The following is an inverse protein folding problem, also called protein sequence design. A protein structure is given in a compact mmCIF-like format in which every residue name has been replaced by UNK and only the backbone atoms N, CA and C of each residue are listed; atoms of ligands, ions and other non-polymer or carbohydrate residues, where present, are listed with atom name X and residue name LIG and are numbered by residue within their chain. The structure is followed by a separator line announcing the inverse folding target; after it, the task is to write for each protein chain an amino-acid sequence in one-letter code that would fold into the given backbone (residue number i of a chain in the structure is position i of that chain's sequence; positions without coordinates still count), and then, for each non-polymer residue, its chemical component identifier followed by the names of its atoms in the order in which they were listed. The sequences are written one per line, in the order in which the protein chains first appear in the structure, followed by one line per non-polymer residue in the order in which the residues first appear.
data_IF_066968014611
#
_entry.id   IF_066968014611
#
_cell.length_a   1.000
_cell.length_b   1.000
_cell.length_c   1.000
_cell.angle_alpha   90.00
_cell.angle_beta   90.00
_cell.angle_gamma   90.00
#
_symmetry.space_group_name_H-M   'P 1'
#
loop_
_entity.id
_entity.type
_entity.pdbx_description
1 polymer ?
#
# COMPACT_ATOMS: atom_id res chain seq x y z
N UNK A 1 10.57 -29.28 -19.28
CA UNK A 1 9.93 -28.59 -18.01
C UNK A 1 9.36 -27.38 -18.24
N UNK A 2 7.72 -27.08 -19.02
CA UNK A 2 7.31 -25.99 -19.24
C UNK A 2 7.44 -25.05 -17.79
N UNK A 3 8.07 -24.05 -17.52
CA UNK A 3 7.54 -23.00 -16.63
C UNK A 3 6.76 -22.42 -17.35
N UNK A 4 5.45 -22.42 -16.43
CA UNK A 4 4.34 -21.94 -16.61
C UNK A 4 4.59 -20.33 -16.40
N UNK A 5 4.88 -19.60 -17.64
CA UNK A 5 5.39 -18.16 -16.95
C UNK A 5 3.52 -17.96 -16.43
N UNK A 6 3.91 -17.16 -15.02
CA UNK A 6 2.47 -16.45 -14.43
C UNK A 6 2.33 -15.47 -15.30
N UNK A 7 0.65 -15.57 -15.21
CA UNK A 7 0.36 -14.48 -16.66
C UNK A 7 0.75 -13.07 -15.34
N UNK A 8 0.52 -12.18 -16.21
CA UNK A 8 1.01 -10.58 -15.38
C UNK A 8 -0.77 -10.30 -14.89
N UNK A 9 -1.43 -9.99 -14.60
CA UNK A 9 -1.91 -8.78 -14.13
C UNK A 9 -2.94 -8.41 -15.06
N UNK A 10 -1.77 -7.58 -15.78
CA UNK A 10 -2.29 -6.83 -17.19
C UNK A 10 -3.02 -7.51 -18.41
N UNK A 11 -2.24 -9.11 -18.80
CA UNK A 11 -2.72 -10.06 -19.62
C UNK A 11 -3.96 -10.60 -19.09
N UNK A 12 -4.50 -10.46 -18.22
CA UNK A 12 -5.62 -11.07 -17.27
C UNK A 12 -6.89 -10.00 -17.65
N UNK A 13 -6.74 -8.46 -18.06
CA UNK A 13 -7.80 -7.74 -17.97
C UNK A 13 -7.50 -7.12 -16.67
N UNK A 14 -6.63 -7.14 -15.79
CA UNK A 14 -6.40 -6.32 -14.63
C UNK A 14 -6.09 -4.89 -14.13
N UNK A 15 -6.51 -3.99 -13.95
CA UNK A 15 -5.68 -2.63 -13.79
C UNK A 15 -6.05 -2.26 -12.56
N UNK A 16 -5.37 -1.20 -11.95
CA UNK A 16 -5.29 -0.69 -10.62
C UNK A 16 -6.15 0.76 -10.91
N UNK A 17 -7.43 1.12 -9.94
CA UNK A 17 -8.49 2.10 -10.31
C UNK A 17 -7.92 2.89 -9.96
N UNK A 18 -8.39 3.92 -10.05
CA UNK A 18 -8.68 5.59 -9.50
C UNK A 18 -8.86 5.47 -7.87
N UNK A 19 -8.16 6.58 -7.11
CA UNK A 19 -8.76 6.59 -5.45
C UNK A 19 -10.43 6.85 -5.60
N UNK A 20 -10.86 7.33 -6.44
CA UNK A 20 -12.40 7.85 -6.78
C UNK A 20 -13.62 6.89 -7.23
N UNK A 21 -12.55 5.81 -7.42
CA UNK A 21 -13.28 4.89 -7.87
C UNK A 21 -14.10 4.06 -6.65
N UNK A 22 -15.38 3.53 -6.50
CA UNK A 22 -16.27 3.18 -5.94
C UNK A 22 -15.84 2.13 -4.77
N UNK A 23 -15.67 2.55 -3.37
CA UNK A 23 -14.75 1.54 -3.08
C UNK A 23 -16.00 0.75 -1.95
N UNK A 24 -15.63 -0.88 -1.96
CA UNK A 24 -15.76 -2.13 -1.10
C UNK A 24 -15.62 -1.54 0.54
N UNK A 25 -14.92 -0.72 0.61
CA UNK A 25 -14.19 -0.40 2.34
C UNK A 25 -12.43 0.12 2.09
N UNK A 26 -12.49 0.67 3.33
CA UNK A 26 -10.75 0.98 3.56
C UNK A 26 -10.13 -0.17 4.62
N UNK A 27 -8.69 0.10 4.22
CA UNK A 27 -8.40 -0.61 5.44
C UNK A 27 -6.89 -0.04 5.69
N UNK A 28 -7.37 0.15 7.32
CA UNK A 28 -6.20 0.80 8.09
C UNK A 28 -5.15 0.15 9.49
N UNK A 29 -4.35 0.39 9.64
CA UNK A 29 -3.48 -0.11 10.51
C UNK A 29 -3.54 0.43 12.03
N UNK A 30 -3.43 0.06 13.37
CA UNK A 30 -3.12 0.75 14.38
C UNK A 30 -2.18 0.94 14.69
N UNK A 31 -1.82 2.51 15.48
CA UNK A 31 -0.12 2.83 15.67
C UNK A 31 0.42 1.86 16.46
N UNK A 32 1.21 0.54 15.98
CA UNK A 32 1.80 -0.14 16.67
C UNK A 32 3.81 0.03 17.13
N UNK A 33 4.04 0.90 16.20
CA UNK A 33 5.74 1.55 16.42
C UNK A 33 5.49 2.71 17.78
N UNK A 34 5.09 2.61 19.13
CA UNK A 34 4.46 3.46 20.05
C UNK A 34 5.67 4.54 20.45
N UNK A 35 7.07 4.02 20.39
CA UNK A 35 8.04 4.51 20.64
C UNK A 35 8.05 5.75 19.81
N UNK A 36 8.33 5.67 18.31
CA UNK A 36 8.40 6.81 17.47
C UNK A 36 7.40 7.82 17.69
N UNK A 37 6.41 8.00 18.41
CA UNK A 37 4.83 8.59 18.74
C UNK A 37 5.57 9.70 19.59
N UNK A 38 5.47 11.19 19.61
CA UNK A 38 5.76 11.75 21.09
C UNK A 38 4.67 11.80 21.81
N UNK A 39 3.36 11.86 21.55
CA UNK A 39 2.25 11.26 22.61
C UNK A 39 1.45 10.12 21.82
N UNK A 40 1.95 8.96 22.72
CA UNK A 40 1.20 7.56 22.00
C UNK A 40 -0.69 8.23 22.22
N UNK A 41 -0.82 8.25 23.23
CA UNK A 41 -2.60 8.65 23.72
C UNK A 41 -2.80 9.62 22.94
N UNK A 42 -2.47 10.45 22.31
CA UNK A 42 -2.98 12.00 21.62
C UNK A 42 -3.05 11.01 20.36
N UNK A 43 -1.82 10.07 19.63
CA UNK A 43 -2.09 9.55 18.40
C UNK A 43 -3.07 8.57 18.59
N UNK A 44 -3.44 7.50 19.58
CA UNK A 44 -4.36 6.53 19.53
C UNK A 44 -6.06 7.14 19.24
N UNK A 45 -5.76 8.70 20.12
CA UNK A 45 -7.35 9.21 19.80
C UNK A 45 -7.52 9.72 18.80
N UNK A 46 -6.32 10.10 17.56
CA UNK A 46 -6.32 10.55 16.10
C UNK A 46 -6.79 9.67 14.92
N UNK A 47 -6.19 8.55 15.87
CA UNK A 47 -6.28 7.15 14.88
C UNK A 47 -7.35 6.66 14.87
N UNK A 48 -7.96 6.70 16.15
CA UNK A 48 -10.03 6.07 16.45
C UNK A 48 -10.41 7.23 15.60
N UNK A 49 -10.37 8.60 15.67
CA UNK A 49 -11.39 9.56 15.68
C UNK A 49 -11.37 9.58 13.97
N UNK A 50 -10.00 9.35 13.33
CA UNK A 50 -10.46 8.86 11.57
C UNK A 50 -11.11 7.64 11.29
N UNK A 51 -10.64 6.57 12.40
CA UNK A 51 -11.55 4.81 12.04
C UNK A 51 -12.73 5.49 11.84
N UNK A 52 -13.31 5.71 13.32
CA UNK A 52 -14.67 5.76 13.28
C UNK A 52 -15.64 6.80 12.55
N UNK A 53 -14.50 7.76 11.97
CA UNK A 53 -15.97 8.65 10.74
C UNK A 53 -15.59 7.95 9.80
N UNK A 54 -14.52 6.97 9.25
CA UNK A 54 -14.55 6.78 7.77
C UNK A 54 -15.61 5.50 7.88
N UNK A 55 -15.40 4.83 9.46
CA UNK A 55 -16.80 3.60 9.28
C UNK A 55 -18.15 4.38 9.64
N UNK A 56 -18.43 5.17 9.44
CA UNK A 56 -19.76 5.77 9.41
C UNK A 56 -19.95 6.02 7.72
N UNK A 57 -19.16 5.95 7.00
CA UNK A 57 -19.33 5.98 5.59
C UNK A 57 -19.12 4.49 4.73
N UNK A 58 -17.90 3.90 5.11
CA UNK A 58 -18.04 2.74 4.62
C UNK A 58 -17.14 1.28 5.23
N UNK A 59 -17.55 0.14 5.12
CA UNK A 59 -16.55 -0.78 5.86
C UNK A 59 -14.85 -0.55 5.99
N UNK A 60 -15.13 -0.63 7.13
CA UNK A 60 -13.62 -0.20 7.47
C UNK A 60 -12.98 -1.43 8.59
N UNK A 61 -11.76 -2.27 8.06
CA UNK A 61 -10.97 -3.43 8.66
C UNK A 61 -9.65 -2.35 9.05
N UNK A 62 -9.57 -2.33 10.47
CA UNK A 62 -8.74 -2.29 11.20
C UNK A 62 -7.29 -3.09 11.22
N UNK A 63 -6.26 -3.48 10.91
CA UNK A 63 -5.34 -4.35 11.72
C UNK A 63 -4.57 -3.77 13.21
N UNK A 64 -4.86 -4.30 14.26
CA UNK A 64 -4.23 -4.26 15.30
C UNK A 64 -3.63 -5.77 15.86
N UNK A 65 -1.93 -5.43 16.20
CA UNK A 65 -1.18 -6.77 16.61
C UNK A 65 -1.87 -6.98 17.76
N UNK A 66 -2.09 -8.06 17.89
CA UNK A 66 -2.56 -9.17 18.73
C UNK A 66 -2.16 -8.64 20.31
N UNK A 67 -1.13 -8.01 21.00
CA UNK A 67 -1.12 -7.54 21.87
C UNK A 67 -1.84 -6.42 22.28
N UNK A 68 -2.13 -5.39 21.32
CA UNK A 68 -2.56 -3.96 21.58
C UNK A 68 -4.18 -4.36 21.25
N UNK A 69 -4.94 -5.08 20.93
CA UNK A 69 -6.35 -5.25 20.27
C UNK A 69 -7.31 -4.99 21.36
N UNK A 70 -6.93 -5.60 22.81
CA UNK A 70 -8.05 -5.15 24.07
C UNK A 70 -7.90 -3.50 24.17
N UNK A 71 -6.89 -2.83 24.41
CA UNK A 71 -6.65 -1.42 23.96
C UNK A 71 -7.20 -0.73 22.95
N UNK A 72 -7.15 -1.53 22.04
CA UNK A 72 -7.42 -0.19 20.82
C UNK A 72 -9.42 -0.32 21.01
N UNK A 73 -9.83 -1.59 21.18
CA UNK A 73 -11.09 -1.70 21.20
C UNK A 73 -11.72 -0.44 22.54
N UNK A 74 -11.18 -0.21 23.10
CA UNK A 74 -11.66 0.71 24.06
C UNK A 74 -11.78 2.45 23.46
N UNK A 75 -11.26 2.70 22.27
CA UNK A 75 -11.02 3.66 21.31
C UNK A 75 -12.36 3.68 20.11
N UNK A 76 -12.45 2.48 19.67
CA UNK A 76 -13.19 2.44 18.56
C UNK A 76 -14.80 2.14 18.42
N UNK A 77 -15.22 2.81 17.93
CA UNK A 77 -16.79 2.43 17.70
C UNK A 77 -17.30 0.87 17.59
N UNK A 78 -18.58 0.50 17.50
CA UNK A 78 -19.00 -0.90 17.13
C UNK A 78 -18.87 -1.10 15.29
N UNK A 79 -18.84 -0.13 14.80
CA UNK A 79 -18.95 -0.29 13.36
C UNK A 79 -17.44 -0.61 12.78
N UNK A 80 -16.15 -0.09 13.81
CA UNK A 80 -14.93 -0.73 13.14
C UNK A 80 -14.42 -1.78 13.19
N UNK A 81 -14.95 -2.43 12.02
CA UNK A 81 -14.29 -4.08 12.47
C UNK A 81 -12.92 -4.62 12.80
N UNK A 82 -12.21 -4.93 13.30
CA UNK A 82 -10.88 -5.21 14.00
C UNK A 82 -10.35 -6.33 13.62
N UNK A 83 -9.01 -6.57 12.68
CA UNK A 83 -8.66 -8.11 12.67
C UNK A 83 -7.24 -7.83 13.09
N UNK A 84 -7.06 -9.20 14.11
CA UNK A 84 -5.65 -9.81 15.03
C UNK A 84 -4.68 -9.71 13.95
N UNK A 85 -3.94 -9.05 13.71
CA UNK A 85 -2.72 -9.35 12.59
C UNK A 85 -1.09 -9.05 13.12
N UNK A 86 -0.22 -9.85 13.21
CA UNK A 86 1.07 -9.09 13.10
C UNK A 86 1.12 -8.26 12.37
N UNK A 87 2.11 -6.47 13.45
CA UNK A 87 2.20 -5.70 12.70
C UNK A 87 3.43 -4.44 12.81
N UNK A 88 4.34 -3.92 12.39
CA UNK A 88 5.15 -3.25 12.51
C UNK A 88 4.82 -2.12 13.25
N UNK A 89 4.16 -1.59 12.25
CA UNK A 89 3.86 -0.03 11.90
C UNK A 89 2.62 -0.14 11.24
N UNK A 90 1.86 1.31 11.10
CA UNK A 90 0.81 1.73 10.73
C UNK A 90 0.62 1.79 9.23
N UNK A 91 1.12 1.91 8.05
CA UNK A 91 1.21 2.51 7.39
C UNK A 91 0.82 1.60 5.90
N UNK A 92 -0.36 1.27 5.88
CA UNK A 92 -1.05 0.44 5.25
C UNK A 92 -0.99 0.90 3.68
N UNK A 93 -1.12 1.97 3.08
CA UNK A 93 -0.83 2.82 2.39
C UNK A 93 0.43 1.95 1.19
N UNK A 94 1.75 2.17 2.54
CA UNK A 94 3.24 1.63 2.09
C UNK A 94 3.32 0.21 1.44
N UNK A 95 2.54 -0.52 2.96
CA UNK A 95 3.12 -2.10 3.18
C UNK A 95 1.81 -3.16 2.84
N UNK A 96 0.75 -1.99 2.42
CA UNK A 96 -0.50 -3.08 2.36
C UNK A 96 -0.29 -3.35 0.51
N UNK A 97 -1.71 -3.89 -0.31
CA UNK A 97 -1.39 -4.36 -1.44
C UNK A 97 -1.89 -3.15 -2.05
N UNK A 98 -1.48 -2.98 -3.32
CA UNK A 98 -2.37 -2.39 -4.23
C UNK A 98 -3.62 -3.08 -5.34
N UNK A 99 -4.55 -3.27 -4.85
CA UNK A 99 -6.21 -3.48 -5.06
C UNK A 99 -6.10 -3.20 -7.00
N UNK A 100 -6.41 -4.25 -7.44
CA UNK A 100 -6.64 -4.65 -9.10
C UNK A 100 -8.26 -5.52 -9.26
N UNK A 101 -8.85 -4.47 -10.67
CA UNK A 101 -10.09 -5.11 -10.68
C UNK A 101 -9.67 -5.14 -11.72
N UNK A 102 -10.80 -5.85 -12.73
CA UNK A 102 -11.00 -5.97 -14.03
C UNK A 102 -11.98 -6.20 -14.82
N UNK A 103 -12.85 -5.71 -16.01
CA UNK A 103 -13.92 -5.75 -16.65
C UNK A 103 -14.93 -6.62 -16.01
N UNK A 104 -14.41 -7.95 -15.65
CA UNK A 104 -15.79 -8.29 -14.88
C UNK A 104 -16.30 -8.08 -13.29
N UNK A 105 -15.21 -7.25 -12.91
CA UNK A 105 -15.50 -6.98 -11.72
C UNK A 105 -14.91 -7.88 -10.78
N UNK A 106 -13.99 -8.29 -11.27
CA UNK A 106 -13.04 -9.57 -10.25
C UNK A 106 -12.30 -8.82 -9.77
N UNK A 107 -11.92 -9.18 -8.42
CA UNK A 107 -10.84 -8.27 -7.31
C UNK A 107 -9.51 -9.41 -7.44
N UNK A 108 -8.60 -8.43 -7.72
CA UNK A 108 -7.28 -9.37 -6.86
C UNK A 108 -6.55 -7.86 -6.55
N UNK A 109 -5.15 -8.43 -6.47
CA UNK A 109 -3.96 -7.80 -6.22
C UNK A 109 -2.72 -7.95 -6.25
N UNK A 110 -1.81 -6.64 -6.38
CA UNK A 110 -0.65 -6.98 -6.38
C UNK A 110 0.34 -6.30 -5.36
N UNK A 111 1.81 -7.20 -5.19
CA UNK A 111 2.37 -6.95 -3.86
C UNK A 111 3.79 -6.68 -4.26
N UNK A 112 4.66 -5.94 -3.66
CA UNK A 112 5.64 -5.53 -3.84
C UNK A 112 6.66 -5.83 -2.70
N UNK A 113 7.85 -6.52 -2.49
CA UNK A 113 8.76 -6.01 -1.38
C UNK A 113 8.83 -4.76 -0.34
N UNK A 114 8.59 -4.90 0.52
CA UNK A 114 8.72 -3.82 1.22
C UNK A 114 10.16 -3.91 2.28
N UNK A 115 10.53 -2.33 2.38
CA UNK A 115 12.20 -2.67 2.80
C UNK A 115 11.97 -1.17 3.90
N UNK A 116 10.67 -0.74 4.67
CA UNK A 116 10.82 0.24 5.33
C UNK A 116 11.81 1.54 4.78
N UNK A 117 11.17 1.74 3.68
CA UNK A 117 11.84 2.99 2.61
C UNK A 117 13.16 3.29 2.71
N UNK A 118 13.62 1.98 2.38
CA UNK A 118 15.12 1.76 2.03
C UNK A 118 16.05 1.17 3.18
N UNK A 119 15.16 0.84 4.54
CA UNK A 119 15.52 -0.17 5.18
C UNK A 119 15.75 1.10 6.97
N UNK A 120 15.57 2.46 6.73
CA UNK A 120 15.32 3.32 7.73
C UNK A 120 14.52 2.90 8.79
N UNK A 121 14.09 2.25 8.75
CA UNK A 121 13.57 1.66 9.90
C UNK A 121 13.66 -0.05 10.39
N UNK A 122 13.01 -0.38 11.19
CA UNK A 122 13.38 -1.78 11.82
C UNK A 122 12.84 -2.12 13.21
N UNK A 123 12.16 -3.59 13.43
CA UNK A 123 11.68 -4.77 12.26
C UNK A 123 10.81 -3.59 11.31
N UNK A 124 10.47 -4.23 10.12
CA UNK A 124 9.84 -4.39 9.04
C UNK A 124 8.99 -5.78 8.81
N UNK A 125 9.71 -6.80 9.63
CA UNK A 125 9.39 -7.94 8.63
C UNK A 125 7.30 -8.21 8.65
N UNK A 126 6.78 -8.05 9.74
CA UNK A 126 5.68 -7.90 9.88
C UNK A 126 4.65 -7.13 8.61
N UNK A 127 5.34 -6.26 8.31
CA UNK A 127 4.94 -5.07 7.43
C UNK A 127 5.40 -5.79 5.73
N UNK A 128 6.27 -6.30 5.53
CA UNK A 128 6.61 -6.58 4.38
C UNK A 128 5.85 -7.94 3.90
N UNK A 129 4.57 -8.45 5.03
CA UNK A 129 4.19 -9.69 4.98
C UNK A 129 2.54 -8.95 4.84
N UNK A 130 2.30 -7.99 4.95
CA UNK A 130 0.80 -7.37 5.18
C UNK A 130 -0.21 -7.79 4.15
N UNK A 131 0.78 -6.90 2.59
CA UNK A 131 -0.13 -7.25 1.65
C UNK A 131 -0.41 -8.33 1.35
N UNK A 132 0.24 -9.74 1.45
CA UNK A 132 -0.07 -10.82 1.00
C UNK A 132 -1.29 -11.30 2.00
N UNK A 133 -1.00 -11.24 3.49
CA UNK A 133 -2.04 -11.20 4.57
C UNK A 133 -3.05 -10.52 4.03
N UNK A 134 -3.77 -9.48 3.72
CA UNK A 134 -4.74 -8.72 3.29
C UNK A 134 -5.74 -9.41 2.02
N UNK A 135 -4.72 -10.13 1.28
CA UNK A 135 -5.25 -10.62 0.02
C UNK A 135 -5.57 -12.00 0.48
N UNK A 136 -4.63 -12.65 1.28
CA UNK A 136 -5.32 -14.50 1.67
C UNK A 136 -6.24 -13.88 2.13
N UNK A 137 -6.86 -13.26 3.19
CA UNK A 137 -7.64 -13.01 3.98
C UNK A 137 -8.79 -12.60 3.12
N UNK A 138 -8.97 -12.46 2.24
CA UNK A 138 -10.13 -11.82 1.11
C UNK A 138 -9.71 -12.67 0.31
N UNK A 139 -9.40 -13.47 0.18
CA UNK A 139 -8.97 -14.77 -0.66
C UNK A 139 -9.17 -14.52 -2.05
N UNK A 140 -8.61 -13.57 -2.49
CA UNK A 140 -8.40 -13.27 -3.80
C UNK A 140 -6.80 -13.51 -4.69
N UNK A 141 -6.92 -13.32 -5.86
CA UNK A 141 -5.54 -13.50 -6.70
C UNK A 141 -4.23 -12.80 -6.12
N UNK A 142 -3.05 -13.25 -6.03
CA UNK A 142 -1.56 -12.23 -5.63
C UNK A 142 -1.07 -12.52 -6.71
N UNK A 143 -0.84 -11.36 -7.56
CA UNK A 143 0.37 -10.63 -8.18
C UNK A 143 1.32 -10.60 -7.77
N UNK A 144 2.56 -11.50 -7.21
CA UNK A 144 3.70 -10.77 -6.68
C UNK A 144 4.97 -10.52 -7.43
N UNK A 145 5.38 -9.27 -6.77
CA UNK A 145 6.40 -8.61 -7.83
C UNK A 145 8.26 -8.66 -6.77
N UNK A 146 9.05 -9.06 -7.34
CA UNK A 146 10.17 -8.45 -6.48
C UNK A 146 10.74 -7.41 -6.60
N UNK A 147 10.31 -6.50 -7.04
CA UNK A 147 10.72 -4.87 -7.03
C UNK A 147 10.47 -3.94 -5.37
N UNK A 148 11.22 -3.83 -4.93
CA UNK A 148 10.97 -2.69 -3.95
C UNK A 148 10.40 -1.65 -4.14
N UNK A 149 9.00 -1.40 -3.42
CA UNK A 149 8.48 -0.03 -4.01
C UNK A 149 7.46 0.08 -2.45
N UNK A 150 6.88 1.12 -2.27
CA UNK A 150 5.47 0.97 -1.69
C UNK A 150 4.54 1.88 -2.36
N UNK A 151 3.11 1.74 -1.90
CA UNK A 151 1.66 2.11 -2.40
C UNK A 151 1.71 3.97 -2.62
N UNK A 152 2.65 4.37 -1.38
CA UNK A 152 3.01 6.03 -1.54
C UNK A 152 3.25 6.77 -2.88
N UNK A 153 4.58 5.69 -2.97
CA UNK A 153 5.28 6.03 -4.56
C UNK A 153 4.32 6.17 -5.86
N UNK A 154 3.23 6.08 -5.65
CA UNK A 154 2.76 6.09 -7.10
C UNK A 154 1.16 6.98 -7.05
N UNK A 155 1.01 7.09 -7.89
CA UNK A 155 -0.83 7.57 -8.05
C UNK A 155 -1.40 6.73 -9.09
N UNK A 156 -2.69 6.84 -9.58
CA UNK A 156 -3.18 6.20 -10.99
C UNK A 156 -4.59 7.15 -11.32
N UNK A 157 -4.59 6.75 -12.18
CA UNK A 157 -5.83 7.68 -12.65
C UNK A 157 -6.94 6.40 -12.86
N UNK A 158 -6.84 5.33 -12.73
CA UNK A 158 -7.61 4.31 -13.62
C UNK A 158 -7.22 3.75 -14.71
N UNK A 159 -6.91 4.23 -15.84
CA UNK A 159 -6.60 4.21 -16.96
C UNK A 159 -5.79 4.34 -17.82
N UNK A 160 -4.81 3.97 -16.97
CA UNK A 160 -3.58 2.83 -17.66
C UNK A 160 -2.33 3.98 -17.25
N UNK A 161 -2.47 5.18 -16.36
CA UNK A 161 -1.34 6.07 -16.59
C UNK A 161 -0.87 5.77 -15.01
N UNK A 162 0.55 6.36 -14.61
CA UNK A 162 1.13 6.06 -13.11
C UNK A 162 1.84 7.26 -13.48
N UNK A 163 2.04 7.99 -12.48
CA UNK A 163 2.84 9.18 -12.00
C UNK A 163 3.90 8.61 -10.59
N UNK A 164 5.29 9.08 -10.96
CA UNK A 164 5.81 8.88 -9.68
C UNK A 164 6.98 9.30 -9.77
N UNK A 165 8.28 9.35 -8.74
CA UNK A 165 9.16 10.19 -8.71
C UNK A 165 10.27 9.35 -8.39
N UNK A 166 11.33 10.09 -9.32
CA UNK A 166 12.85 9.82 -9.45
C UNK A 166 13.29 9.71 -8.30
N UNK A 167 13.30 10.61 -7.27
CA UNK A 167 14.14 10.66 -6.21
C UNK A 167 13.62 9.27 -4.98
N UNK A 168 12.25 8.66 -4.80
CA UNK A 168 12.02 7.53 -4.51
C UNK A 168 12.69 6.60 -5.64
N UNK A 169 11.75 5.95 -6.70
CA UNK A 169 12.08 5.24 -7.35
C UNK A 169 13.51 4.38 -7.75
N UNK A 170 13.96 5.98 -8.39
CA UNK A 170 15.33 5.86 -8.50
C UNK A 170 16.37 5.73 -7.52
N UNK A 171 16.61 5.77 -6.02
CA UNK A 171 17.04 5.70 -5.40
C UNK A 171 17.64 4.71 -4.94
N UNK A 172 18.80 4.55 -4.87
CA UNK A 172 19.75 2.84 -4.24
C UNK A 172 19.23 2.37 -3.34
N UNK A 173 18.89 3.25 -2.12
CA UNK A 173 18.03 2.23 -1.24
C UNK A 173 16.67 1.07 -1.57
N UNK A 174 16.29 1.36 -3.23
CA UNK A 174 15.22 0.68 -3.43
C UNK A 174 15.80 -0.92 -4.30
N UNK A 175 16.01 0.10 -5.82
CA UNK A 175 15.83 -1.20 -6.90
C UNK A 175 17.26 -0.54 -7.61
N UNK A 176 18.36 -0.94 -6.62
CA UNK A 176 19.91 -0.69 -7.18
C UNK A 176 20.66 -0.87 -8.82
N UNK A 177 19.62 -2.08 -8.53
CA UNK A 177 20.12 -2.97 -10.11
C UNK A 177 19.38 -2.78 -11.36
N UNK A 178 18.33 -2.34 -10.74
CA UNK A 178 17.42 -2.13 -11.84
C UNK A 178 17.19 -0.84 -12.79
N UNK A 179 17.36 -0.79 -13.97
CA UNK A 179 17.57 0.34 -14.79
C UNK A 179 15.95 1.37 -14.89
N UNK A 180 16.05 2.67 -14.71
CA UNK A 180 14.32 3.23 -15.17
C UNK A 180 13.39 2.40 -15.93
N UNK A 181 14.29 2.17 -17.00
CA UNK A 181 13.26 1.13 -18.29
C UNK A 181 12.30 0.03 -17.48
N UNK A 182 13.16 -0.80 -16.79
CA UNK A 182 13.25 -2.10 -15.74
C UNK A 182 11.95 -1.83 -14.93
N UNK A 183 12.01 -0.41 -14.01
CA UNK A 183 11.31 -0.04 -12.86
C UNK A 183 9.51 0.24 -13.99
N UNK A 184 9.87 1.05 -14.79
CA UNK A 184 8.57 1.36 -15.46
C UNK A 184 7.72 0.03 -15.81
N UNK A 185 8.53 -0.84 -16.77
CA UNK A 185 7.92 -2.17 -17.14
C UNK A 185 7.39 -2.86 -15.93
N UNK A 186 7.96 -2.99 -15.01
CA UNK A 186 7.39 -3.73 -13.57
C UNK A 186 6.36 -3.19 -13.46
N UNK A 187 6.38 -1.44 -13.31
CA UNK A 187 5.15 -0.64 -12.33
C UNK A 187 3.91 -0.76 -13.64
N UNK A 188 4.27 -0.86 -14.79
CA UNK A 188 2.61 -1.38 -15.96
C UNK A 188 2.35 -2.73 -15.66
N UNK A 189 3.30 -3.43 -15.47
CA UNK A 189 2.76 -4.72 -15.63
C UNK A 189 2.22 -5.51 -14.50
N UNK A 190 2.50 -5.04 -12.60
CA UNK A 190 1.85 -5.03 -11.47
C UNK A 190 0.57 -4.06 -11.63
N UNK A 191 0.44 -3.39 -12.28
CA UNK A 191 -0.56 -2.32 -11.85
C UNK A 191 -1.58 -2.48 -13.26
N UNK A 192 -1.35 -2.90 -14.23
CA UNK A 192 -2.08 -3.19 -15.25
C UNK A 192 -1.86 -1.90 -15.75
N UNK A 193 -1.20 -0.88 -15.62
CA UNK A 193 -1.11 0.47 -16.56
C UNK A 193 0.05 -0.08 -17.75
N UNK A 194 -0.07 1.22 -18.61
CA UNK A 194 0.15 1.11 -20.00
C UNK A 194 1.45 2.41 -19.90
N UNK A 195 1.64 3.07 -19.05
CA UNK A 195 2.70 4.52 -19.06
C UNK A 195 3.17 4.98 -17.87
N UNK A 196 4.24 5.46 -17.64
CA UNK A 196 4.81 5.67 -16.57
C UNK A 196 4.90 7.66 -16.35
N UNK A 197 4.60 8.57 -16.00
CA UNK A 197 4.67 9.68 -15.92
C UNK A 197 6.07 9.86 -14.95
N UNK A 198 7.18 10.18 -14.65
CA UNK A 198 7.98 10.76 -14.04
C UNK A 198 8.07 12.32 -13.80
N UNK A 199 7.98 12.50 -12.42
CA UNK A 199 8.46 13.45 -12.27
C UNK A 199 9.98 13.71 -10.97
N UNK A 200 10.56 14.48 -11.13
CA UNK A 200 12.06 14.64 -10.23
C UNK A 200 11.51 14.25 -8.27
N UNK A 201 10.84 14.77 -7.71
CA UNK A 201 10.50 14.73 -7.26
C UNK A 201 11.31 15.38 -6.00
N UNK A 202 11.37 15.15 -4.29
CA UNK A 202 11.96 15.91 -3.26
C UNK A 202 13.54 14.99 -2.31
N UNK A 203 14.66 15.37 -3.38
CA UNK A 203 15.98 14.42 -2.95
C UNK A 203 15.92 14.59 -1.49
N UNK A 204 15.91 15.93 -0.85
CA UNK A 204 15.97 16.77 0.27
C UNK A 204 14.69 15.57 1.10
N UNK A 205 13.48 15.24 1.31
CA UNK A 205 12.77 14.67 2.28
C UNK A 205 13.03 13.42 2.40
N UNK A 206 13.64 13.21 3.60
CA UNK A 206 14.37 11.38 3.78
C UNK A 206 13.80 10.78 4.70
N UNK A 207 11.78 10.53 4.95
CA UNK A 207 11.13 9.90 5.34
C UNK A 207 10.89 8.85 3.94
N UNK A 208 10.53 9.31 3.18
CA UNK A 208 10.17 8.05 2.09
C UNK A 208 11.04 8.63 0.68
N UNK A 209 11.93 9.62 0.75
CA UNK A 209 12.61 9.86 -0.33
C UNK A 209 11.83 10.31 -1.44
N UNK A 210 10.53 11.13 -0.98
CA UNK A 210 10.00 12.04 -1.66
C UNK A 210 8.83 11.16 -3.01
N UNK A 211 7.69 9.89 -1.99
CA UNK A 211 6.36 10.04 -2.25
C UNK A 211 6.31 10.40 -3.14
N UNK A 212 5.25 10.04 -3.98
CA UNK A 212 4.13 10.84 -4.82
C UNK A 212 2.93 11.78 -4.34
N UNK A 213 2.47 10.65 -3.48
CA UNK A 213 1.30 10.91 -2.72
C UNK A 213 1.38 12.15 -1.44
N UNK A 214 2.56 12.66 -1.42
CA UNK A 214 2.92 13.76 -0.76
C UNK A 214 2.98 15.14 -1.89
N UNK A 215 2.89 14.89 -3.38
CA UNK A 215 3.17 16.22 -4.32
C UNK A 215 2.41 15.89 -5.24
N UNK A 216 1.31 14.99 -5.76
CA UNK A 216 0.11 14.98 -6.68
C UNK A 216 -0.52 13.85 -6.96
N UNK A 217 -2.06 13.97 -6.47
CA UNK A 217 -3.03 13.15 -7.09
C UNK A 217 -3.88 13.39 -8.37
N UNK A 218 -4.16 12.37 -9.10
CA UNK A 218 -5.36 12.53 -10.25
C UNK A 218 -6.60 12.86 -9.25
N UNK A 219 -7.42 14.10 -10.00
CA UNK A 219 -8.63 14.06 -9.88
C UNK A 219 -9.92 13.99 -10.44
N UNK A 220 -11.20 13.10 -10.95
CA UNK A 220 -11.82 13.04 -11.73
C UNK A 220 -12.56 14.05 -12.39
#
# INVERSE_FOLDING_TARGET
MNSSKTKDPRDLGYYMPGEWHDHAGCWMAWPARVHLWPDIEATKKAYADVVNTIAEFEPLKLLVKPSMLEDAKTYLSEKAETIAMDIDDSWTRDSGPNFLLNDSGSLAGSTWEFNAWGKKFSPYDQDALMGNRILNLLEVEEFKSSMIAEGGGITVDGEGTVITTESCFLNKNRNPNMTKKEIEDELCKTLGAEKVIWIPGDVNETGTDGHIDGISAFIE
#
